data_IF_767318592656
#
_entry.id   IF_767318592656
#
_cell.length_a   1.000
_cell.length_b   1.000
_cell.length_c   1.000
_cell.angle_alpha   90.00
_cell.angle_beta   90.00
_cell.angle_gamma   90.00
#
_symmetry.space_group_name_H-M   'P 1'
#
loop_
_entity.id
_entity.type
_entity.pdbx_description
1 polymer ?
#
# COMPACT_ATOMS: atom_id res chain seq x y z
N UNK A 1 8.52 12.55 4.89
CA UNK A 1 9.90 12.43 3.96
C UNK A 1 10.14 10.85 3.02
N UNK A 2 9.65 9.88 3.59
CA UNK A 2 10.31 8.38 3.31
C UNK A 2 9.16 8.13 2.13
N UNK A 3 8.27 8.60 1.89
CA UNK A 3 7.00 8.61 1.05
C UNK A 3 7.44 8.71 -0.38
N UNK A 4 8.39 9.70 -0.30
CA UNK A 4 8.76 10.57 -1.86
C UNK A 4 9.92 9.51 -2.01
N UNK A 5 10.68 9.01 -1.25
CA UNK A 5 12.30 8.17 -1.58
C UNK A 5 11.56 6.80 -1.92
N UNK A 6 10.16 5.84 -1.23
CA UNK A 6 10.33 4.98 -1.67
C UNK A 6 9.44 5.20 -3.25
N UNK A 7 8.33 6.06 -3.19
CA UNK A 7 7.94 6.40 -4.43
C UNK A 7 9.04 6.28 -5.76
N UNK A 8 10.02 6.85 -5.55
CA UNK A 8 11.13 7.59 -6.62
C UNK A 8 11.89 5.84 -6.91
N UNK A 9 12.16 5.34 -5.99
CA UNK A 9 13.18 4.29 -5.98
C UNK A 9 12.61 3.02 -6.42
N UNK A 10 11.17 2.97 -6.08
CA UNK A 10 10.56 1.18 -6.37
C UNK A 10 10.16 1.55 -7.97
N UNK A 11 10.51 0.38 -8.51
CA UNK A 11 9.83 0.16 -9.36
C UNK A 11 8.34 -0.69 -9.65
N UNK A 12 7.31 -0.03 -9.14
CA UNK A 12 6.46 -0.79 -8.92
C UNK A 12 5.16 0.47 -8.44
N UNK A 13 4.41 0.21 -7.27
CA UNK A 13 2.85 0.60 -6.52
C UNK A 13 3.66 0.67 -5.11
N UNK A 14 3.35 1.80 -4.82
CA UNK A 14 4.02 2.32 -3.20
C UNK A 14 2.84 2.73 -3.14
N UNK A 15 1.37 1.87 -1.77
CA UNK A 15 0.60 2.81 -1.06
C UNK A 15 0.75 2.97 0.27
N UNK A 16 0.45 4.19 0.94
CA UNK A 16 0.59 4.73 2.14
C UNK A 16 -0.49 4.82 3.09
N UNK A 17 -0.50 4.37 4.21
CA UNK A 17 -1.24 5.29 5.33
C UNK A 17 -0.37 6.33 6.07
N UNK A 18 -1.59 7.41 6.15
CA UNK A 18 -0.91 8.49 6.93
C UNK A 18 -0.20 8.25 8.24
N UNK A 19 0.96 9.29 8.61
CA UNK A 19 1.36 9.19 9.90
C UNK A 19 0.40 10.01 10.95
N UNK A 20 0.52 9.83 12.25
CA UNK A 20 -0.31 10.67 12.93
C UNK A 20 0.48 10.84 14.03
N UNK A 21 0.13 11.40 15.15
CA UNK A 21 1.34 12.01 16.62
C UNK A 21 0.96 10.75 17.02
N UNK A 22 0.25 9.27 16.92
CA UNK A 22 0.29 8.09 17.81
C UNK A 22 0.84 7.14 17.14
N UNK A 23 1.42 7.54 15.72
CA UNK A 23 1.45 6.12 14.84
C UNK A 23 2.45 7.08 13.62
N UNK A 24 3.44 6.11 13.34
CA UNK A 24 4.76 6.30 12.36
C UNK A 24 4.05 6.16 10.50
N UNK A 25 2.79 6.28 10.31
CA UNK A 25 2.27 5.21 9.20
C UNK A 25 2.67 4.19 9.05
N UNK A 26 1.84 3.66 8.01
CA UNK A 26 2.51 2.28 7.52
C UNK A 26 2.37 2.36 5.44
N UNK A 27 2.92 1.20 5.07
CA UNK A 27 3.08 1.26 3.86
C UNK A 27 2.70 -0.45 2.93
N UNK A 28 2.23 -0.23 2.21
CA UNK A 28 2.31 -1.54 1.10
C UNK A 28 2.98 -1.52 -0.24
N UNK A 29 4.17 -2.13 -0.53
CA UNK A 29 5.05 -1.76 -1.78
C UNK A 29 4.37 -2.87 -2.92
N UNK A 30 4.18 -2.98 -3.76
CA UNK A 30 3.98 -4.10 -4.63
C UNK A 30 4.96 -3.62 -6.17
N UNK A 31 5.30 -4.96 -6.41
CA UNK A 31 6.67 -4.78 -7.71
C UNK A 31 5.49 -5.27 -9.07
N UNK A 32 6.45 -4.03 -10.03
CA UNK A 32 5.02 -3.82 -11.53
C UNK A 32 4.84 -5.40 -12.39
N UNK A 33 6.12 -6.21 -11.43
CA UNK A 33 5.87 -7.31 -12.58
C UNK A 33 4.92 -8.59 -11.82
N UNK A 34 3.88 -7.92 -10.76
CA UNK A 34 3.33 -8.29 -10.37
C UNK A 34 1.53 -8.70 -11.30
N UNK A 35 1.70 -7.63 -12.03
CA UNK A 35 0.38 -7.88 -13.26
C UNK A 35 -0.96 -7.91 -12.24
N UNK A 36 -1.84 -7.05 -11.97
CA UNK A 36 -2.62 -6.49 -10.94
C UNK A 36 -3.79 -5.33 -11.42
N UNK A 37 -4.83 -5.58 -10.60
CA UNK A 37 -5.81 -4.29 -10.67
C UNK A 37 -5.83 -4.48 -9.21
N UNK A 38 -5.94 -2.31 -9.06
CA UNK A 38 -6.11 -2.05 -7.55
C UNK A 38 -7.78 -2.17 -7.75
N UNK A 39 -7.93 -2.96 -6.59
CA UNK A 39 -9.64 -2.72 -5.91
C UNK A 39 -10.32 -1.84 -5.15
N UNK A 40 -9.55 -1.69 -4.43
CA UNK A 40 -9.65 -1.15 -2.84
C UNK A 40 -8.29 -0.77 -2.24
N UNK A 41 -8.42 0.46 -1.31
CA UNK A 41 -7.77 1.01 -0.58
C UNK A 41 -8.33 1.15 0.59
N UNK A 42 -8.22 0.97 1.94
CA UNK A 42 -8.51 1.77 3.02
C UNK A 42 -7.63 1.68 4.08
N UNK A 43 -7.15 2.60 5.01
CA UNK A 43 -6.25 2.79 6.01
C UNK A 43 -7.23 3.38 7.44
N UNK A 44 -6.83 2.62 8.27
CA UNK A 44 -7.25 3.01 9.90
C UNK A 44 -7.22 4.48 10.13
N UNK A 45 -7.77 4.98 11.31
CA UNK A 45 -8.08 6.61 11.39
C UNK A 45 -6.50 7.21 11.76
N UNK A 46 -6.14 6.32 12.48
CA UNK A 46 -4.63 6.06 13.25
C UNK A 46 -3.29 6.05 12.24
N UNK A 47 -3.18 5.40 11.36
CA UNK A 47 -2.11 5.53 10.33
C UNK A 47 -1.32 4.25 10.19
N UNK A 48 -2.30 3.05 11.18
CA UNK A 48 -1.32 1.66 11.52
C UNK A 48 -1.41 0.35 11.01
N UNK A 49 -2.80 1.08 9.86
CA UNK A 49 -3.29 -0.21 9.12
C UNK A 49 -3.65 0.24 7.66
N UNK A 50 -3.28 -0.24 6.71
CA UNK A 50 -3.62 -0.63 5.44
C UNK A 50 -3.77 -1.72 4.74
N UNK A 51 -5.24 -1.51 4.44
CA UNK A 51 -5.69 -3.46 4.18
C UNK A 51 -5.37 -2.59 2.19
N UNK A 52 -4.86 -3.22 1.12
CA UNK A 52 -4.99 -3.15 0.21
C UNK A 52 -5.65 -4.30 -0.64
N UNK A 53 -6.76 -4.23 -1.28
CA UNK A 53 -7.73 -5.21 -1.96
C UNK A 53 -7.14 -5.43 -3.84
N UNK A 54 -6.70 -6.62 -4.02
CA UNK A 54 -5.97 -6.72 -5.38
C UNK A 54 -6.91 -7.85 -6.12
N UNK A 55 -6.82 -7.51 -7.50
CA UNK A 55 -7.12 -8.59 -8.44
C UNK A 55 -6.16 -8.92 -9.28
N UNK A 56 -5.34 -10.28 -9.17
CA UNK A 56 -4.25 -10.72 -9.51
C UNK A 56 -4.90 -12.20 -10.53
N UNK A 57 -4.52 -12.26 -11.66
CA UNK A 57 -5.46 -13.20 -12.50
C UNK A 57 -6.81 -14.28 -12.90
N UNK A 58 -7.61 -12.90 -12.52
CA UNK A 58 -9.26 -13.59 -11.93
C UNK A 58 -9.19 -13.88 -10.35
N UNK A 59 -8.16 -13.67 -9.57
CA UNK A 59 -8.17 -14.23 -8.40
C UNK A 59 -8.08 -12.55 -7.55
N UNK A 60 -8.62 -12.59 -6.25
CA UNK A 60 -8.72 -11.77 -5.05
C UNK A 60 -7.28 -11.82 -3.95
N UNK A 61 -6.20 -11.12 -3.80
CA UNK A 61 -6.05 -10.95 -2.99
C UNK A 61 -6.08 -9.61 -2.10
N UNK A 62 -6.33 -10.34 -0.97
CA UNK A 62 -5.95 -9.06 0.34
C UNK A 62 -4.65 -8.82 1.15
N UNK A 63 -3.99 -7.82 0.93
CA UNK A 63 -2.95 -7.44 1.75
C UNK A 63 -3.50 -6.79 3.02
N UNK A 64 -2.71 -7.24 3.28
CA UNK A 64 -2.66 -6.46 5.68
C UNK A 64 -1.80 -5.95 6.01
N UNK A 65 -1.24 -5.16 6.13
CA UNK A 65 -0.20 -4.47 7.18
C UNK A 65 -0.44 -3.62 7.70
#
# INVERSE_FOLDING_TARGET
MVDIQIKGEWEGDAVFAHETNSSRGVAIVITSCLGYNKKQIRSDNEGRVLNVLLEVADRTLNLIN
#
